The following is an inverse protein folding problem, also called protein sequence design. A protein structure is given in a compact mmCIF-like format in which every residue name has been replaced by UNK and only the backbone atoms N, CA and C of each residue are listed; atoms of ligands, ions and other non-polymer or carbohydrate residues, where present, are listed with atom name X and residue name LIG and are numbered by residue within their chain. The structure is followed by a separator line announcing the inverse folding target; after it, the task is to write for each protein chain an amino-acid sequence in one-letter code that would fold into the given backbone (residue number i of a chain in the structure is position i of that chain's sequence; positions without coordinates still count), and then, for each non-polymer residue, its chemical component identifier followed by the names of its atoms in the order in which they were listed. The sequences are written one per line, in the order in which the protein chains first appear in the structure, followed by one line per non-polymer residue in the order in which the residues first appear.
data_IF_834398986351
#
_entry.id   IF_834398986351
#
_cell.length_a   1.000
_cell.length_b   1.000
_cell.length_c   1.000
_cell.angle_alpha   90.00
_cell.angle_beta   90.00
_cell.angle_gamma   90.00
#
_symmetry.space_group_name_H-M   'P 1'
#
loop_
_entity.id
_entity.type
_entity.pdbx_description
1 polymer ?
#
# COMPACT_ATOMS: atom_id res chain seq x y z
N UNK A 1 9.68 -1.53 -35.55
CA UNK A 1 8.79 -0.63 -35.52
C UNK A 1 8.84 -1.04 -33.41
N UNK A 2 9.32 -0.51 -32.83
CA UNK A 2 9.53 -0.80 -31.75
C UNK A 2 7.80 -0.06 -30.58
N UNK A 3 7.13 -0.87 -30.44
CA UNK A 3 6.08 -0.43 -29.68
C UNK A 3 6.55 0.31 -28.64
N UNK A 4 6.06 1.38 -28.03
CA UNK A 4 6.13 2.20 -27.27
C UNK A 4 5.02 1.29 -26.72
N UNK A 5 5.52 0.75 -25.09
CA UNK A 5 4.93 0.48 -24.40
C UNK A 5 4.56 1.39 -23.43
N UNK A 6 3.01 1.89 -23.78
CA UNK A 6 2.64 2.92 -22.93
C UNK A 6 2.28 2.49 -21.56
N UNK A 7 2.37 2.12 -20.60
CA UNK A 7 2.16 1.19 -19.40
C UNK A 7 1.60 2.25 -18.42
N UNK A 8 0.17 1.77 -18.90
CA UNK A 8 -0.91 2.48 -18.40
C UNK A 8 -1.07 2.66 -16.45
N UNK A 9 -1.50 4.19 -16.39
CA UNK A 9 -0.70 4.87 -15.41
C UNK A 9 -1.46 3.53 -13.63
N UNK A 10 -2.07 2.47 -14.59
CA UNK A 10 -3.04 2.13 -13.68
C UNK A 10 -2.06 0.25 -13.23
N UNK A 11 -1.12 -0.01 -14.27
CA UNK A 11 -0.05 -1.12 -13.68
C UNK A 11 0.55 -0.58 -12.70
N UNK A 12 0.61 -1.94 -11.72
CA UNK A 12 1.26 -1.58 -10.84
C UNK A 12 0.50 -1.53 -9.43
N UNK A 13 -0.57 -0.75 -9.08
CA UNK A 13 -2.26 -0.42 -8.79
C UNK A 13 -2.61 -1.75 -7.80
N UNK A 14 -2.92 -1.65 -6.64
CA UNK A 14 -3.12 -2.92 -5.53
C UNK A 14 -5.14 -2.30 -5.71
N UNK A 15 -5.91 -3.03 -5.71
CA UNK A 15 -6.75 -3.61 -4.73
C UNK A 15 -7.66 -4.32 -4.30
N UNK A 16 -8.73 -4.42 -3.51
CA UNK A 16 -8.92 -5.78 -2.67
C UNK A 16 -10.43 -6.23 -3.56
N UNK A 17 -10.59 -7.66 -3.49
CA UNK A 17 -11.65 -8.09 -3.82
C UNK A 17 -11.49 -9.62 -3.41
N UNK A 18 -13.04 -9.58 -2.61
CA UNK A 18 -13.88 -11.03 -1.86
C UNK A 18 -12.48 -11.10 -1.10
N UNK A 19 -11.86 -10.34 -0.58
CA UNK A 19 -10.92 -10.74 0.07
C UNK A 19 -9.34 -10.75 0.17
N UNK A 20 -9.30 -10.82 -1.13
CA UNK A 20 -7.77 -11.15 -1.96
C UNK A 20 -7.20 -9.80 -2.16
N UNK A 21 -6.30 -9.88 -1.90
CA UNK A 21 -5.28 -8.24 -2.64
C UNK A 21 -4.84 -8.90 -4.07
N UNK A 22 -5.86 -7.72 -4.91
CA UNK A 22 -5.41 -7.99 -6.59
C UNK A 22 -3.97 -6.82 -6.95
N UNK A 23 -3.73 -7.31 -7.77
CA UNK A 23 -2.50 -6.59 -8.43
C UNK A 23 -3.07 -6.08 -10.13
N UNK A 24 -2.82 -4.77 -10.43
CA UNK A 24 -3.19 -4.32 -12.13
C UNK A 24 -1.73 -4.86 -12.74
N UNK A 25 -1.05 -5.96 -13.43
CA UNK A 25 -0.18 -6.30 -14.00
C UNK A 25 -0.23 -5.16 -15.65
N UNK A 26 -1.03 -4.88 -16.34
CA UNK A 26 -1.10 -4.71 -17.25
C UNK A 26 -2.32 -4.07 -17.33
N UNK A 27 -2.49 -2.87 -17.92
CA UNK A 27 -3.58 -2.01 -19.17
C UNK A 27 -3.50 -1.80 -20.06
N UNK A 28 -4.71 -2.28 -20.76
CA UNK A 28 -4.80 -2.21 -22.58
C UNK A 28 -5.80 -1.25 -22.42
N UNK A 29 -5.87 0.69 -22.56
CA UNK A 29 -6.59 1.02 -23.02
C UNK A 29 -7.55 1.15 -24.76
N UNK A 30 -6.94 0.26 -25.45
CA UNK A 30 -7.38 0.21 -26.87
C UNK A 30 -8.62 -0.74 -26.38
N UNK A 31 -8.18 -1.71 -25.85
CA UNK A 31 -9.04 -3.25 -25.64
C UNK A 31 -9.79 -2.98 -25.02
N UNK A 32 -10.19 -1.98 -24.31
CA UNK A 32 -11.05 -1.34 -22.85
C UNK A 32 -10.37 -2.50 -21.57
N UNK A 33 -9.43 -3.06 -21.65
CA UNK A 33 -8.99 -4.50 -20.30
C UNK A 33 -7.88 -4.23 -19.83
N UNK A 34 -7.76 -4.70 -18.59
CA UNK A 34 -6.42 -5.06 -17.77
C UNK A 34 -6.09 -6.80 -17.35
N UNK A 35 -5.39 -6.62 -17.58
CA UNK A 35 -4.73 -8.12 -16.91
C UNK A 35 -4.55 -8.07 -15.66
N UNK A 36 -5.04 -8.96 -14.47
CA UNK A 36 -4.88 -8.33 -13.14
C UNK A 36 -4.14 -9.77 -12.32
N UNK A 37 -3.20 -9.86 -11.50
CA UNK A 37 -2.97 -10.96 -10.81
C UNK A 37 -4.05 -11.01 -9.31
N UNK A 38 -4.61 -12.26 -9.44
CA UNK A 38 -5.21 -12.18 -8.55
C UNK A 38 -5.08 -13.77 -7.98
N UNK A 39 -4.93 -14.16 -6.81
CA UNK A 39 -4.46 -15.33 -6.10
C UNK A 39 -4.05 -16.38 -7.27
N UNK A 40 -2.27 -15.85 -7.44
CA UNK A 40 -1.46 -16.49 -7.80
C UNK A 40 -1.58 -16.52 -9.27
N UNK A 41 -2.66 -16.16 -9.93
CA UNK A 41 -3.33 -16.02 -11.14
C UNK A 41 -3.49 -15.07 -11.96
N UNK A 42 -3.47 -14.58 -13.60
CA UNK A 42 -3.68 -13.64 -14.33
C UNK A 42 -5.32 -13.88 -14.48
N UNK A 43 -6.03 -13.02 -14.64
CA UNK A 43 -7.60 -12.71 -14.80
C UNK A 43 -7.28 -11.26 -15.95
N UNK A 44 -8.35 -11.68 -16.78
CA UNK A 44 -8.60 -10.24 -17.37
C UNK A 44 -9.85 -9.62 -17.05
N UNK A 45 -9.84 -7.78 -16.98
CA UNK A 45 -11.12 -7.98 -16.44
C UNK A 45 -11.28 -6.51 -17.30
N UNK A 46 -12.24 -5.73 -17.71
CA UNK A 46 -13.00 -4.47 -18.19
C UNK A 46 -11.99 -3.31 -17.37
N UNK A 47 -11.52 -2.48 -18.27
CA UNK A 47 -11.23 -1.27 -17.63
C UNK A 47 -11.82 -0.57 -16.63
N UNK A 48 -13.14 -0.10 -16.65
CA UNK A 48 -14.28 0.34 -15.96
C UNK A 48 -13.94 -0.27 -14.62
N UNK A 49 -14.29 -1.34 -14.68
CA UNK A 49 -14.49 -2.44 -13.16
C UNK A 49 -12.92 -2.46 -12.47
N UNK A 50 -12.05 -2.63 -13.01
CA UNK A 50 -10.70 -2.29 -12.68
C UNK A 50 -10.76 -0.85 -11.93
N UNK A 51 -11.00 0.20 -12.19
CA UNK A 51 -10.84 1.78 -11.91
C UNK A 51 -11.41 2.13 -10.92
N UNK A 52 -12.95 1.49 -10.93
CA UNK A 52 -14.22 0.96 -9.74
C UNK A 52 -13.20 0.87 -8.69
N UNK A 53 -12.80 0.03 -8.70
CA UNK A 53 -12.44 -1.00 -7.53
C UNK A 53 -10.87 -0.28 -7.23
N UNK A 54 -9.80 0.15 -7.87
CA UNK A 54 -8.82 1.05 -7.78
C UNK A 54 -9.42 2.19 -6.90
N UNK A 55 -10.67 2.88 -7.29
CA UNK A 55 -11.17 4.11 -6.87
C UNK A 55 -11.67 3.75 -4.92
N UNK A 56 -12.57 2.62 -5.03
CA UNK A 56 -12.89 2.02 -3.79
C UNK A 56 -11.75 1.80 -2.81
N UNK A 57 -10.82 1.75 -3.28
CA UNK A 57 -9.39 1.00 -2.56
C UNK A 57 -8.30 2.18 -2.51
N UNK A 58 -8.84 3.37 -3.05
CA UNK A 58 -7.65 4.20 -2.94
C UNK A 58 -6.62 5.01 -1.89
N UNK A 59 -7.21 4.29 -0.64
CA UNK A 59 -6.64 3.75 0.49
C UNK A 59 -5.70 3.15 0.37
N UNK A 60 -5.90 1.66 -0.20
CA UNK A 60 -5.07 0.89 -0.18
C UNK A 60 -3.90 0.76 -0.83
N UNK A 61 -2.90 1.81 0.25
CA UNK A 61 -1.41 1.90 -0.08
C UNK A 61 -0.33 0.06 0.54
N UNK A 62 0.17 -0.26 -0.35
CA UNK A 62 1.31 -0.85 0.10
C UNK A 62 2.34 0.16 1.31
N UNK A 63 2.36 -0.28 2.37
CA UNK A 63 3.13 -0.07 3.70
C UNK A 63 4.51 -0.41 3.11
N UNK A 64 5.13 -0.13 1.79
CA UNK A 64 6.69 -0.11 1.76
C UNK A 64 7.33 0.72 2.74
N UNK A 65 8.43 0.07 3.49
CA UNK A 65 9.09 0.47 4.35
C UNK A 65 10.17 1.73 3.45
N UNK A 66 9.79 1.94 2.38
CA UNK A 66 10.71 2.87 1.27
C UNK A 66 9.52 3.31 0.48
N UNK A 67 8.06 3.96 1.50
CA UNK A 67 7.37 4.90 0.62
C UNK A 67 7.36 6.23 1.39
N UNK A 68 7.21 7.01 0.67
CA UNK A 68 7.19 8.74 1.06
C UNK A 68 6.61 8.96 2.35
N UNK A 69 5.38 8.25 2.14
CA UNK A 69 4.40 8.19 3.32
C UNK A 69 4.82 7.95 4.32
N UNK A 70 5.64 6.71 4.32
CA UNK A 70 6.35 6.39 5.77
C UNK A 70 6.95 7.34 6.62
N UNK A 71 7.67 8.26 5.63
CA UNK A 71 8.60 9.37 6.58
C UNK A 71 7.76 10.32 6.94
N UNK A 72 5.99 10.40 6.23
CA UNK A 72 5.16 11.72 6.94
C UNK A 72 4.18 11.13 8.11
N UNK A 73 5.09 9.68 8.41
CA UNK A 73 4.49 9.26 10.09
C UNK A 73 5.12 9.74 11.11
N UNK A 74 6.31 9.88 10.74
CA UNK A 74 7.18 10.20 12.14
C UNK A 74 6.74 11.89 12.79
N UNK A 75 6.55 11.72 13.98
CA UNK A 75 6.33 13.09 14.81
C UNK A 75 6.86 13.55 15.80
N UNK A 76 7.43 14.30 15.71
CA UNK A 76 8.10 14.71 17.19
C UNK A 76 6.86 15.79 18.10
N UNK A 77 6.92 15.91 18.94
CA UNK A 77 6.50 16.75 20.69
C UNK A 77 7.34 17.55 21.23
N UNK A 78 7.02 17.82 22.28
CA UNK A 78 7.39 17.98 23.49
C UNK A 78 7.90 16.96 24.07
N UNK A 79 7.28 15.87 24.47
CA UNK A 79 7.41 14.61 24.88
C UNK A 79 8.47 14.00 24.02
N UNK A 80 8.79 13.57 22.83
CA UNK A 80 9.49 12.98 22.13
C UNK A 80 8.81 12.77 20.37
N UNK A 81 9.89 11.73 20.24
CA UNK A 81 9.29 11.35 19.25
C UNK A 81 8.64 10.00 18.57
N UNK A 82 7.56 10.54 18.17
CA UNK A 82 6.21 9.28 17.76
C UNK A 82 6.14 8.68 16.19
N UNK A 83 5.39 7.63 16.31
CA UNK A 83 5.19 7.59 14.31
C UNK A 83 3.55 7.00 14.76
N UNK A 84 3.08 7.48 13.43
CA UNK A 84 1.09 7.55 13.35
C UNK A 84 1.16 6.01 13.06
N UNK A 85 0.41 5.10 13.49
CA UNK A 85 -0.23 3.85 12.93
C UNK A 85 -1.64 4.07 11.56
N UNK A 86 -1.81 2.97 10.87
CA UNK A 86 -2.87 3.34 10.12
C UNK A 86 -4.16 3.67 10.67
N UNK A 87 -4.59 3.22 11.77
CA UNK A 87 -5.65 3.91 12.80
C UNK A 87 -5.46 4.82 13.58
N UNK A 88 -4.64 5.72 13.23
CA UNK A 88 -4.49 7.12 13.76
C UNK A 88 -3.84 7.10 15.03
N UNK A 89 -3.62 6.29 15.59
CA UNK A 89 -2.48 6.27 16.99
C UNK A 89 -1.55 6.53 16.96
N UNK A 90 -1.04 7.03 17.68
CA UNK A 90 0.05 7.76 17.93
C UNK A 90 0.82 6.25 18.78
N UNK A 91 2.21 6.15 18.28
CA UNK A 91 3.22 5.17 19.10
C UNK A 91 4.35 5.43 19.35
N UNK A 92 4.76 5.60 20.63
CA UNK A 92 5.51 6.27 21.37
C UNK A 92 5.49 7.01 22.73
N UNK A 93 6.54 8.05 23.44
CA UNK A 93 7.42 8.81 23.17
C UNK A 93 8.17 7.71 22.57
N UNK A 94 9.54 7.87 21.72
CA UNK A 94 10.46 7.60 21.69
C UNK A 94 11.84 8.25 21.51
N UNK A 95 13.25 8.16 22.34
CA UNK A 95 14.44 9.51 22.30
C UNK A 95 14.70 10.04 21.18
N UNK A 96 14.75 9.03 20.14
CA UNK A 96 15.23 9.97 18.89
C UNK A 96 14.45 9.10 17.88
N UNK A 97 14.66 10.35 16.87
CA UNK A 97 13.82 9.66 15.27
C UNK A 97 13.96 8.50 14.73
N UNK A 98 15.76 7.79 14.90
CA UNK A 98 15.78 6.50 14.30
C UNK A 98 15.31 5.57 15.51
N UNK A 99 15.07 5.95 16.72
CA UNK A 99 14.06 4.62 17.10
C UNK A 99 12.58 4.52 16.94
N UNK A 100 12.17 6.00 16.81
CA UNK A 100 10.76 5.88 16.10
C UNK A 100 10.47 5.01 14.92
N UNK A 101 11.56 5.52 13.94
CA UNK A 101 11.87 4.87 12.60
C UNK A 101 12.06 3.32 12.65
N UNK A 102 13.05 2.82 13.12
CA UNK A 102 12.76 1.54 13.82
C UNK A 102 11.81 0.94 14.03
N UNK A 103 10.92 1.43 15.23
CA UNK A 103 9.98 0.56 15.44
C UNK A 103 8.51 0.82 14.97
N UNK A 104 8.71 1.85 14.03
CA UNK A 104 7.94 2.05 12.72
C UNK A 104 7.72 0.86 11.61
N UNK A 105 8.83 0.38 11.55
CA UNK A 105 9.47 -0.32 10.82
C UNK A 105 9.38 -1.62 11.66
N UNK A 106 9.62 -1.76 12.37
CA UNK A 106 8.49 -3.22 12.59
C UNK A 106 7.64 -3.83 13.16
N UNK A 107 6.94 -1.90 13.20
CA UNK A 107 5.00 -2.38 13.14
C UNK A 107 4.99 -2.28 12.00
N UNK A 108 5.29 -2.15 10.85
CA UNK A 108 4.62 -2.43 9.30
C UNK A 108 4.59 -3.79 9.11
N UNK A 109 6.13 -4.49 9.76
CA UNK A 109 6.58 -5.71 9.50
C UNK A 109 5.42 -6.60 9.99
N UNK A 110 5.28 -6.18 11.22
CA UNK A 110 4.29 -6.92 11.83
C UNK A 110 3.14 -7.10 11.66
N UNK A 111 2.46 -6.02 11.43
CA UNK A 111 1.16 -5.93 10.28
C UNK A 111 1.10 -6.82 9.27
N UNK A 112 2.20 -6.72 8.38
CA UNK A 112 2.05 -7.39 7.15
C UNK A 112 2.05 -8.66 7.64
N UNK A 113 3.19 -9.29 8.24
CA UNK A 113 2.59 -11.07 8.94
C UNK A 113 1.58 -11.21 10.06
N UNK A 114 0.50 -10.34 9.76
CA UNK A 114 -1.38 -10.77 10.37
C UNK A 114 -0.60 -10.69 12.18
N UNK A 115 -0.19 -10.13 12.29
CA UNK A 115 0.69 -10.49 14.01
C UNK A 115 0.56 -8.85 14.40
N UNK A 116 -1.04 -8.55 14.76
CA UNK A 116 -1.23 -7.55 15.76
C UNK A 116 -0.65 -7.67 17.32
N UNK A 117 -0.22 -6.44 17.43
CA UNK A 117 -0.25 -6.43 18.92
C UNK A 117 -0.99 -5.94 19.72
N UNK A 118 -1.16 -6.79 20.46
CA UNK A 118 -2.59 -6.61 21.48
C UNK A 118 -1.48 -5.34 22.74
N UNK A 119 -2.49 -4.29 22.25
CA UNK A 119 -2.01 -2.77 22.92
C UNK A 119 -2.12 -3.04 24.69
N UNK A 120 -0.70 -3.27 25.34
CA UNK A 120 -1.19 -3.42 26.97
C UNK A 120 -1.08 -2.18 27.41
#
# INVERSE_FOLDING_TARGET
MSEKTTTSRLAGRLFAESGYLCMVVKADTAADTATVSSRGRLITMPLPSVKEKLSAYAYLALDNLNSDRTVHRLISNEAGWFFKTRETALAGPYDSREKAKEAMNQYIIRIQEGRIPEQR
#
